data_IF_475821272616
#
_entry.id   IF_475821272616
#
_cell.length_a   1.000
_cell.length_b   1.000
_cell.length_c   1.000
_cell.angle_alpha   90.00
_cell.angle_beta   90.00
_cell.angle_gamma   90.00
#
_symmetry.space_group_name_H-M   'P 1'
#
loop_
_entity.id
_entity.type
_entity.pdbx_description
1 polymer ?
#
# COMPACT_ATOMS: atom_id res chain seq x y z
N UNK A 1 -8.27 -15.72 -14.13
CA UNK A 1 -8.22 -14.29 -14.18
C UNK A 1 -6.83 -14.31 -12.87
N UNK A 2 -6.48 -12.82 -13.22
CA UNK A 2 -4.46 -12.59 -12.88
C UNK A 2 -5.19 -11.49 -11.48
N UNK A 3 -4.61 -12.27 -10.43
CA UNK A 3 -4.92 -11.21 -9.36
C UNK A 3 -3.77 -10.52 -8.60
N UNK A 4 -3.18 -9.72 -8.78
CA UNK A 4 -2.42 -8.86 -8.52
C UNK A 4 -2.31 -7.89 -7.02
N UNK A 5 -1.36 -8.19 -6.13
CA UNK A 5 -1.16 -7.06 -5.42
C UNK A 5 -0.16 -6.02 -5.36
N UNK A 6 -0.86 -4.48 -5.81
CA UNK A 6 0.03 -3.31 -5.96
C UNK A 6 0.29 -2.77 -4.74
N UNK A 7 1.74 -2.38 -4.56
CA UNK A 7 2.18 -1.34 -3.46
C UNK A 7 2.79 -0.46 -3.91
N UNK A 8 2.85 0.77 -2.96
CA UNK A 8 3.30 2.10 -3.55
C UNK A 8 3.68 2.66 -2.37
N UNK A 9 5.00 2.90 -2.34
CA UNK A 9 5.77 3.76 -1.43
C UNK A 9 6.86 4.97 -2.15
N UNK A 10 6.21 5.73 -2.88
CA UNK A 10 7.16 6.57 -3.72
C UNK A 10 7.50 7.54 -3.07
N UNK A 11 6.45 8.42 -2.16
CA UNK A 11 6.67 10.12 -1.30
C UNK A 11 6.45 9.63 0.05
N UNK A 12 5.03 9.81 0.34
CA UNK A 12 4.23 10.26 1.53
C UNK A 12 2.78 9.66 1.71
N UNK A 13 2.77 8.46 1.29
CA UNK A 13 1.55 7.35 1.47
C UNK A 13 2.16 5.74 1.20
N UNK A 14 1.99 5.39 2.04
CA UNK A 14 2.40 3.73 2.15
C UNK A 14 0.44 3.23 1.48
N UNK A 15 0.76 2.57 0.28
CA UNK A 15 -0.06 1.96 -0.51
C UNK A 15 -0.50 0.57 -0.71
N UNK A 16 -1.42 -0.27 -0.39
CA UNK A 16 -1.83 -1.35 -0.93
C UNK A 16 -3.05 -1.55 -1.73
N UNK A 17 -3.15 -2.26 -2.99
CA UNK A 17 -4.37 -2.77 -3.77
C UNK A 17 -4.23 -4.20 -4.52
N UNK A 18 -5.58 -4.71 -3.91
CA UNK A 18 -5.38 -6.29 -4.68
C UNK A 18 -6.71 -5.66 -5.90
N UNK A 19 -5.83 -6.06 -7.28
CA UNK A 19 -6.47 -5.97 -8.93
C UNK A 19 -6.69 -7.51 -9.55
N UNK A 20 -7.94 -7.06 -10.18
CA UNK A 20 -8.13 -8.48 -10.51
C UNK A 20 -7.99 -8.22 -12.11
N UNK A 21 -7.62 -9.38 -12.97
CA UNK A 21 -7.36 -8.78 -14.74
C UNK A 21 -7.26 -7.05 -14.80
N UNK A 22 -6.60 -6.52 -14.10
CA UNK A 22 -6.46 -4.81 -14.15
C UNK A 22 -7.26 -4.18 -14.14
N UNK A 23 -8.35 -4.66 -13.98
CA UNK A 23 -9.95 -3.57 -14.88
C UNK A 23 -11.13 -4.11 -12.77
N UNK A 24 -10.87 -4.98 -12.25
CA UNK A 24 -11.59 -4.69 -10.67
C UNK A 24 -10.61 -5.12 -9.73
N UNK A 25 -10.63 -3.68 -8.51
CA UNK A 25 -10.06 -3.05 -7.42
C UNK A 25 -11.04 -3.99 -6.37
N UNK A 26 -10.35 -4.79 -5.85
CA UNK A 26 -10.92 -5.76 -5.03
C UNK A 26 -11.12 -4.99 -3.39
N UNK A 27 -9.52 -4.08 -3.49
CA UNK A 27 -9.14 -3.42 -2.26
C UNK A 27 -8.19 -2.12 -2.80
N UNK A 28 -8.52 -1.36 -2.02
CA UNK A 28 -7.42 -0.14 -1.91
C UNK A 28 -7.35 0.90 -0.26
N UNK A 29 -6.26 0.27 0.01
CA UNK A 29 -5.75 0.85 1.30
C UNK A 29 -4.90 1.95 1.27
N UNK A 30 -4.99 2.97 1.94
CA UNK A 30 -3.76 3.97 2.00
C UNK A 30 -3.76 4.25 3.39
N UNK A 31 -2.51 4.63 3.98
CA UNK A 31 -1.54 5.07 4.84
C UNK A 31 -0.98 6.71 4.71
N UNK A 32 -1.56 7.77 4.50
CA UNK A 32 -1.03 8.85 4.54
C UNK A 32 -0.44 9.46 5.72
N UNK A 33 0.82 10.41 5.44
CA UNK A 33 1.48 11.01 6.34
C UNK A 33 1.55 12.09 6.55
N UNK A 34 0.40 12.56 6.01
CA UNK A 34 0.11 14.30 5.77
C UNK A 34 0.37 15.04 6.82
N UNK A 35 -0.46 14.22 8.11
CA UNK A 35 -0.08 15.18 9.31
C UNK A 35 1.26 14.74 9.77
N UNK A 36 2.09 14.00 9.74
CA UNK A 36 3.40 13.64 9.96
C UNK A 36 4.25 14.78 9.44
N UNK A 37 4.20 15.21 8.38
CA UNK A 37 4.71 16.44 7.30
C UNK A 37 4.26 17.63 7.32
N UNK A 38 3.41 17.65 7.92
CA UNK A 38 2.62 18.90 8.03
C UNK A 38 3.28 19.73 9.23
N UNK A 39 4.05 19.22 10.27
CA UNK A 39 4.89 20.18 11.20
C UNK A 39 6.20 20.27 10.42
N UNK A 40 7.06 19.94 9.81
CA UNK A 40 8.20 20.45 8.88
C UNK A 40 7.79 21.60 7.59
N UNK A 41 6.90 21.30 7.14
CA UNK A 41 6.44 22.31 5.78
C UNK A 41 6.91 21.96 4.76
N UNK A 42 7.05 20.53 4.72
CA UNK A 42 7.67 19.27 3.41
C UNK A 42 7.85 18.16 3.85
N UNK A 43 7.86 17.21 3.25
CA UNK A 43 7.93 15.49 3.18
C UNK A 43 9.54 15.56 3.17
N UNK A 44 9.43 15.32 4.76
CA UNK A 44 11.21 14.63 4.96
C UNK A 44 11.68 13.64 4.45
N UNK A 45 12.79 12.99 3.66
CA UNK A 45 12.77 11.33 2.87
C UNK A 45 12.97 10.15 4.46
N UNK A 46 13.38 10.35 5.16
CA UNK A 46 13.89 9.63 5.86
C UNK A 46 13.04 9.22 6.91
N UNK A 47 11.57 10.35 7.40
CA UNK A 47 10.84 10.39 8.08
C UNK A 47 10.11 9.55 7.30
N UNK A 48 9.57 9.57 6.02
CA UNK A 48 8.96 9.05 4.84
C UNK A 48 9.15 7.48 5.17
N UNK A 49 10.81 7.25 4.86
CA UNK A 49 11.42 5.59 4.80
C UNK A 49 10.76 5.20 5.72
N UNK A 50 10.50 5.86 7.38
CA UNK A 50 10.74 4.96 8.57
C UNK A 50 9.08 4.91 8.54
N UNK A 51 8.14 5.81 8.08
CA UNK A 51 6.53 5.51 8.38
C UNK A 51 5.92 4.25 7.00
N UNK A 52 6.52 4.50 5.95
CA UNK A 52 6.45 2.78 5.45
C UNK A 52 6.77 1.79 5.87
N UNK A 53 8.29 1.75 6.68
CA UNK A 53 8.56 0.33 7.20
C UNK A 53 7.27 0.06 8.26
N UNK A 54 7.46 1.40 9.16
CA UNK A 54 6.15 0.92 10.13
C UNK A 54 4.71 0.40 9.93
N UNK A 55 4.32 0.97 8.23
CA UNK A 55 2.85 0.79 7.98
C UNK A 55 2.68 -0.40 7.57
N UNK A 56 3.41 -0.81 6.26
CA UNK A 56 3.52 -1.32 5.08
C UNK A 56 3.04 -2.85 5.34
N UNK A 57 3.27 -3.86 6.34
CA UNK A 57 2.79 -4.82 7.04
C UNK A 57 0.90 -4.90 7.25
N UNK A 58 0.93 -3.95 7.82
CA UNK A 58 -0.85 -3.34 8.10
C UNK A 58 -1.16 -3.25 7.00
N UNK A 59 -0.47 -2.09 6.06
CA UNK A 59 -1.57 -1.71 4.85
C UNK A 59 -1.95 -3.02 4.10
N UNK A 60 -0.82 -3.57 3.73
CA UNK A 60 -0.79 -5.18 2.79
C UNK A 60 -1.77 -6.11 3.54
N UNK A 61 -1.88 -6.79 4.91
CA UNK A 61 -2.80 -7.40 5.49
C UNK A 61 -4.59 -6.90 5.48
N UNK A 62 -4.42 -5.30 5.48
CA UNK A 62 -5.94 -5.01 5.20
C UNK A 62 -6.48 -5.15 3.90
N UNK A 63 -5.58 -4.92 2.89
CA UNK A 63 -5.77 -4.72 0.96
C UNK A 63 -6.07 -6.32 1.03
N UNK A 64 -5.45 -7.45 1.62
CA UNK A 64 -6.10 -8.41 1.45
C UNK A 64 -6.98 -9.10 2.26
N UNK A 65 -6.74 -9.00 3.77
CA UNK A 65 -8.74 -8.58 4.43
C UNK A 65 -9.63 -8.22 3.55
N UNK A 66 -10.04 -6.66 3.24
CA UNK A 66 -10.80 -5.93 2.14
C UNK A 66 -11.15 -7.20 0.79
N UNK A 67 -10.12 -7.59 0.29
CA UNK A 67 -10.30 -8.15 -1.06
C UNK A 67 -10.61 -9.77 -0.89
N UNK A 68 -10.51 -10.34 0.35
CA UNK A 68 -11.08 -11.35 0.72
C UNK A 68 -10.23 -12.26 0.19
N UNK A 69 -9.41 -12.14 -0.14
CA UNK A 69 -7.80 -13.11 -0.84
C UNK A 69 -6.74 -13.40 0.12
N UNK A 70 -6.08 -14.71 -0.33
CA UNK A 70 -5.10 -15.05 1.22
C UNK A 70 -3.76 -14.62 0.21
N UNK A 71 -2.16 -14.37 0.58
CA UNK A 71 -1.31 -14.40 0.10
C UNK A 71 -0.76 -15.39 -1.43
N UNK A 72 -1.79 -16.85 -0.89
CA UNK A 72 -1.17 -17.71 -1.54
C UNK A 72 -2.34 -18.01 -3.23
N UNK A 73 -3.23 -17.00 -3.04
CA UNK A 73 -3.92 -16.51 -4.16
C UNK A 73 -3.50 -15.66 -5.34
N UNK A 74 -2.54 -14.93 -4.70
CA UNK A 74 -1.97 -13.60 -5.39
C UNK A 74 -1.33 -14.31 -6.68
N UNK A 75 -0.62 -14.23 -8.08
CA UNK A 75 -0.39 -14.54 -9.23
C UNK A 75 0.91 -13.24 -9.12
N UNK A 76 0.53 -12.29 -8.97
CA UNK A 76 1.99 -11.12 -8.75
C UNK A 76 1.80 -9.87 -8.08
N UNK A 77 2.95 -9.70 -7.47
CA UNK A 77 3.35 -8.55 -6.55
C UNK A 77 3.94 -7.59 -7.74
N UNK A 78 3.25 -6.51 -7.57
CA UNK A 78 4.01 -5.16 -8.32
C UNK A 78 4.15 -3.79 -6.97
N UNK A 79 5.51 -3.36 -7.24
CA UNK A 79 5.81 -1.84 -6.35
C UNK A 79 6.35 -1.03 -6.76
N UNK A 80 6.73 0.46 -6.44
CA UNK A 80 7.59 1.50 -6.97
C UNK A 80 7.58 1.77 -5.48
#
# INVERSE_FOLDING_TARGET
>A
MTTILGIETSCDETAAAVVVDGLDIRSNVISTQVELHARYGGVGPEVASRAHLESINAVITRALDEAGVSLGELDAVAAC
#
